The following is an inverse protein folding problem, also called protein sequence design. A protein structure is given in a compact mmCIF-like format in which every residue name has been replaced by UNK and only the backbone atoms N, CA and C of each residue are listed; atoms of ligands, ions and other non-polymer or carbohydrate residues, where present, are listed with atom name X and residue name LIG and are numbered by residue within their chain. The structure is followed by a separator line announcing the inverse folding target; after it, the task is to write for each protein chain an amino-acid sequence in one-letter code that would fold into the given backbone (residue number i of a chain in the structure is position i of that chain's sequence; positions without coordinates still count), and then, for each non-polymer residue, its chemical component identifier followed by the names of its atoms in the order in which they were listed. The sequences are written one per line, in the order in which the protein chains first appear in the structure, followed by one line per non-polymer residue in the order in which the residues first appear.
data_IF_962854400125
#
_entry.id   IF_962854400125
#
_cell.length_a   1.000
_cell.length_b   1.000
_cell.length_c   1.000
_cell.angle_alpha   90.00
_cell.angle_beta   90.00
_cell.angle_gamma   90.00
#
_symmetry.space_group_name_H-M   'P 1'
#
loop_
_entity.id
_entity.type
_entity.pdbx_description
1 polymer ?
#
# COMPACT_ATOMS: atom_id res chain seq x y z
N UNK A 1 -19.86 -0.22 -29.73
CA UNK A 1 -19.89 -1.65 -29.80
C UNK A 1 -21.16 -1.96 -28.76
N UNK A 2 -22.03 -3.12 -29.34
CA UNK A 2 -22.53 -3.68 -28.40
C UNK A 2 -21.98 -4.46 -27.55
N UNK A 3 -22.09 -3.88 -26.24
CA UNK A 3 -21.54 -5.00 -24.35
C UNK A 3 -22.02 -6.13 -24.73
N UNK A 4 -20.83 -7.16 -25.22
CA UNK A 4 -21.42 -8.67 -25.13
C UNK A 4 -20.75 -9.03 -24.27
N UNK A 5 -21.95 -10.32 -23.20
CA UNK A 5 -22.03 -10.55 -22.00
C UNK A 5 -22.30 -12.17 -22.19
N UNK A 6 -21.59 -13.23 -21.30
CA UNK A 6 -21.60 -14.11 -21.37
C UNK A 6 -22.18 -14.44 -19.84
N UNK A 7 -23.93 -15.08 -20.31
CA UNK A 7 -24.44 -15.71 -19.20
C UNK A 7 -23.92 -16.90 -18.76
N UNK A 8 -23.45 -16.79 -17.44
CA UNK A 8 -22.93 -17.84 -16.11
C UNK A 8 -23.52 -17.91 -14.87
N UNK A 9 -24.70 -19.08 -14.50
CA UNK A 9 -24.52 -19.19 -13.39
C UNK A 9 -25.79 -18.05 -12.61
N UNK A 10 -26.69 -17.51 -13.33
CA UNK A 10 -27.75 -16.58 -13.30
C UNK A 10 -27.14 -15.09 -13.06
N UNK A 11 -25.52 -14.99 -13.79
CA UNK A 11 -25.13 -13.54 -14.37
C UNK A 11 -24.92 -13.58 -15.60
N UNK A 12 -24.85 -12.22 -16.04
CA UNK A 12 -24.45 -11.77 -17.32
C UNK A 12 -23.35 -10.99 -16.58
N UNK A 13 -21.69 -11.64 -17.38
CA UNK A 13 -20.50 -10.89 -16.74
C UNK A 13 -20.16 -11.05 -18.33
N UNK A 14 -19.43 -9.37 -18.18
CA UNK A 14 -18.78 -8.93 -19.61
C UNK A 14 -17.71 -10.03 -20.11
N UNK A 15 -17.50 -10.31 -21.53
CA UNK A 15 -16.54 -10.97 -21.95
C UNK A 15 -15.43 -10.91 -22.01
N UNK A 16 -15.12 -9.66 -22.23
CA UNK A 16 -13.69 -9.42 -21.51
C UNK A 16 -12.92 -9.41 -19.84
N UNK A 17 -14.40 -9.40 -18.93
CA UNK A 17 -13.95 -10.09 -17.53
C UNK A 17 -14.14 -11.20 -17.44
N UNK A 18 -15.10 -11.65 -18.17
CA UNK A 18 -15.10 -13.51 -18.12
C UNK A 18 -13.59 -14.06 -18.79
N UNK A 19 -13.40 -13.63 -19.74
CA UNK A 19 -11.95 -13.99 -20.32
C UNK A 19 -10.82 -13.73 -19.58
N UNK A 20 -11.05 -12.71 -18.67
CA UNK A 20 -9.78 -12.15 -17.94
C UNK A 20 -9.98 -13.47 -17.13
N UNK A 21 -10.54 -13.49 -16.29
CA UNK A 21 -10.69 -14.34 -14.80
C UNK A 21 -10.59 -15.97 -15.54
N UNK A 22 -11.07 -16.27 -16.24
CA UNK A 22 -10.61 -17.98 -16.98
C UNK A 22 -9.85 -17.69 -17.85
N UNK A 23 -8.89 -17.09 -18.08
CA UNK A 23 -7.88 -17.39 -19.13
C UNK A 23 -6.56 -16.56 -18.38
N UNK A 24 -6.47 -15.56 -18.13
CA UNK A 24 -5.71 -14.66 -17.15
C UNK A 24 -5.50 -15.32 -15.30
N UNK A 25 -6.62 -14.95 -14.76
CA UNK A 25 -6.49 -15.17 -13.41
C UNK A 25 -6.61 -16.34 -12.76
N UNK A 26 -7.55 -17.88 -13.41
CA UNK A 26 -7.65 -18.61 -12.44
C UNK A 26 -5.93 -19.86 -13.16
N UNK A 27 -5.74 -19.92 -14.22
CA UNK A 27 -5.00 -20.96 -14.59
C UNK A 27 -3.62 -20.10 -13.51
N UNK A 28 -3.01 -21.65 -13.05
CA UNK A 28 -1.96 -21.47 -12.11
C UNK A 28 -2.18 -21.29 -10.38
N UNK A 29 -3.33 -20.98 -10.06
CA UNK A 29 -4.14 -21.77 -9.02
C UNK A 29 -4.81 -23.10 -9.11
N UNK A 30 -5.51 -22.95 -7.80
CA UNK A 30 -6.16 -24.58 -7.68
C UNK A 30 -7.27 -24.70 -7.85
N UNK A 31 -7.67 -23.57 -8.22
CA UNK A 31 -9.21 -22.85 -8.25
C UNK A 31 -9.89 -24.14 -9.73
N UNK A 32 -11.17 -24.43 -9.29
CA UNK A 32 -11.72 -25.03 -10.47
C UNK A 32 -12.75 -24.03 -10.77
N UNK A 33 -12.70 -23.77 -12.42
CA UNK A 33 -13.55 -22.74 -13.26
C UNK A 33 -15.49 -22.93 -12.35
N UNK A 34 -15.94 -23.94 -12.99
CA UNK A 34 -17.08 -24.08 -12.72
C UNK A 34 -17.50 -23.86 -11.43
N UNK A 35 -16.88 -24.32 -10.57
CA UNK A 35 -17.10 -24.02 -9.22
C UNK A 35 -16.92 -22.76 -8.52
N UNK A 36 -15.89 -21.97 -9.40
CA UNK A 36 -15.52 -20.69 -9.14
C UNK A 36 -17.13 -20.17 -8.88
N UNK A 37 -17.22 -19.75 -10.78
CA UNK A 37 -18.22 -18.96 -10.77
C UNK A 37 -20.03 -19.19 -9.85
N UNK A 38 -20.19 -20.82 -9.87
CA UNK A 38 -21.33 -21.18 -8.90
C UNK A 38 -20.98 -20.86 -7.91
N UNK A 39 -20.26 -20.97 -6.91
CA UNK A 39 -20.01 -20.33 -5.36
C UNK A 39 -19.96 -18.72 -5.93
N UNK A 40 -19.30 -18.15 -6.45
CA UNK A 40 -19.23 -16.77 -7.26
C UNK A 40 -20.52 -16.40 -6.74
N UNK A 41 -21.50 -16.63 -7.68
CA UNK A 41 -22.96 -16.17 -7.85
C UNK A 41 -23.84 -16.39 -6.69
N UNK A 42 -23.76 -17.41 -6.45
CA UNK A 42 -24.46 -17.49 -4.79
C UNK A 42 -24.01 -16.10 -3.76
N UNK A 43 -22.95 -16.36 -3.96
CA UNK A 43 -22.34 -15.09 -2.55
C UNK A 43 -22.64 -13.70 -3.16
N UNK A 44 -22.42 -13.61 -4.51
CA UNK A 44 -23.29 -12.75 -4.85
C UNK A 44 -24.78 -11.87 -4.75
N UNK A 45 -25.45 -12.72 -4.84
CA UNK A 45 -27.08 -12.88 -4.64
C UNK A 45 -27.31 -12.99 -3.39
N UNK A 46 -26.47 -13.08 -2.47
CA UNK A 46 -26.74 -13.35 -1.25
C UNK A 46 -26.56 -12.04 -0.41
N UNK A 47 -24.80 -11.30 -1.15
CA UNK A 47 -24.57 -10.54 -0.22
C UNK A 47 -25.01 -8.99 -1.19
N UNK A 48 -25.94 -8.97 -2.39
CA UNK A 48 -26.27 -7.29 -2.82
C UNK A 48 -27.66 -7.28 -2.02
N UNK A 49 -28.32 -7.82 -1.72
CA UNK A 49 -29.57 -7.02 -0.64
C UNK A 49 -29.24 -6.68 0.55
N UNK A 50 -27.79 -7.10 1.10
CA UNK A 50 -27.65 -6.79 2.41
C UNK A 50 -26.83 -5.65 2.06
N UNK A 51 -26.22 -5.04 1.37
CA UNK A 51 -25.44 -3.94 0.88
C UNK A 51 -26.03 -3.37 0.60
N UNK A 52 -27.76 -3.46 -0.15
CA UNK A 52 -28.71 -1.92 -0.46
C UNK A 52 -29.18 -1.77 0.56
N UNK A 53 -29.50 -2.89 1.40
CA UNK A 53 -29.99 -2.36 2.98
C UNK A 53 -29.37 -1.47 3.49
N UNK A 54 -27.91 -1.89 3.70
CA UNK A 54 -27.05 -1.12 4.47
C UNK A 54 -26.82 0.49 4.09
N UNK A 55 -26.71 0.79 2.70
CA UNK A 55 -26.76 1.56 1.97
C UNK A 55 -28.15 2.56 2.18
N UNK A 56 -29.41 1.99 2.26
CA UNK A 56 -30.79 2.03 2.13
C UNK A 56 -30.47 2.64 4.14
N UNK A 57 -29.29 2.42 4.93
CA UNK A 57 -29.65 2.47 6.42
C UNK A 57 -29.23 3.49 6.56
N UNK A 58 -27.77 4.00 5.60
CA UNK A 58 -27.15 5.08 5.81
C UNK A 58 -27.53 6.16 5.03
N UNK A 59 -28.56 6.20 4.38
CA UNK A 59 -29.39 7.49 3.79
C UNK A 59 -30.28 7.61 4.54
N UNK A 60 -30.93 6.70 5.66
CA UNK A 60 -31.83 7.33 6.38
C UNK A 60 -31.35 7.90 7.37
N UNK A 61 -30.11 7.70 8.23
CA UNK A 61 -29.66 8.34 8.82
C UNK A 61 -29.09 9.61 8.68
N UNK A 62 -28.74 9.95 7.49
CA UNK A 62 -28.48 11.29 7.09
C UNK A 62 -29.79 12.07 6.91
N UNK A 63 -30.79 11.77 6.69
CA UNK A 63 -32.28 11.94 6.65
C UNK A 63 -32.96 12.70 8.01
N UNK A 64 -32.61 12.08 8.76
CA UNK A 64 -33.41 11.79 10.26
C UNK A 64 -32.12 12.96 10.86
N UNK A 65 -30.97 13.04 10.99
CA UNK A 65 -30.28 13.93 11.25
C UNK A 65 -30.18 15.78 10.48
N UNK A 66 -30.52 15.26 9.15
CA UNK A 66 -30.97 16.87 8.85
C UNK A 66 -32.12 17.34 9.16
N UNK A 67 -33.40 16.88 9.71
CA UNK A 67 -34.46 16.84 9.72
C UNK A 67 -34.09 17.61 11.52
N UNK A 68 -33.26 16.98 11.96
CA UNK A 68 -32.90 17.14 13.28
C UNK A 68 -32.74 18.36 13.64
N UNK A 69 -31.81 18.63 12.46
CA UNK A 69 -30.92 19.88 12.45
C UNK A 69 -31.88 21.23 12.35
N UNK A 70 -33.07 21.19 11.18
CA UNK A 70 -33.75 21.28 10.77
C UNK A 70 -35.18 22.18 11.62
N UNK A 71 -35.21 21.08 12.39
CA UNK A 71 -36.82 21.27 13.53
C UNK A 71 -36.11 22.32 14.82
N UNK A 72 -35.03 22.00 14.61
CA UNK A 72 -33.85 22.64 16.15
C UNK A 72 -33.20 24.54 15.64
N UNK A 73 -33.24 24.63 14.40
CA UNK A 73 -32.37 25.33 13.95
C UNK A 73 -32.80 26.50 15.10
N UNK A 74 -33.72 27.37 15.32
CA UNK A 74 -33.61 28.73 15.80
C UNK A 74 -34.01 28.16 17.12
N UNK A 75 -33.17 26.97 17.95
CA UNK A 75 -33.17 26.60 19.19
C UNK A 75 -31.61 26.97 19.57
N UNK A 76 -31.15 27.14 20.62
CA UNK A 76 -29.95 26.80 21.31
C UNK A 76 -29.50 25.44 21.08
N UNK A 77 -28.19 25.21 20.92
CA UNK A 77 -27.85 24.26 20.67
C UNK A 77 -27.33 23.20 21.68
N UNK A 78 -28.09 22.18 21.82
CA UNK A 78 -27.96 21.15 23.27
C UNK A 78 -27.11 20.01 23.00
N UNK A 79 -25.65 20.33 23.32
CA UNK A 79 -25.19 18.79 22.74
C UNK A 79 -25.77 17.20 23.65
N UNK A 80 -26.33 17.18 24.75
CA UNK A 80 -26.72 16.34 25.79
C UNK A 80 -27.94 15.61 24.63
N UNK A 81 -28.93 16.83 24.19
CA UNK A 81 -30.13 16.25 23.10
C UNK A 81 -29.62 15.88 22.12
N UNK A 82 -28.72 16.54 21.37
CA UNK A 82 -28.43 15.63 20.14
C UNK A 82 -27.78 14.12 20.34
N UNK A 83 -26.46 14.07 21.27
CA UNK A 83 -26.29 12.86 21.56
C UNK A 83 -27.12 11.99 21.81
N UNK A 84 -28.01 12.58 23.27
CA UNK A 84 -29.14 11.02 22.81
C UNK A 84 -30.00 11.01 21.72
N UNK A 85 -30.33 12.00 20.71
CA UNK A 85 -31.24 11.66 19.32
C UNK A 85 -29.91 10.78 18.82
N UNK A 86 -29.02 10.70 18.29
CA UNK A 86 -27.94 10.29 17.46
C UNK A 86 -28.13 8.38 18.29
N UNK A 87 -27.74 8.35 19.78
CA UNK A 87 -27.92 7.25 20.21
C UNK A 87 -29.18 6.64 19.47
N UNK A 88 -30.10 6.84 19.93
CA UNK A 88 -31.68 6.78 19.39
C UNK A 88 -31.72 6.25 18.49
N UNK A 89 -31.28 6.66 17.13
CA UNK A 89 -31.68 6.26 15.72
C UNK A 89 -30.48 5.46 15.45
N UNK A 90 -29.59 5.16 16.11
CA UNK A 90 -28.19 4.15 15.99
C UNK A 90 -27.06 4.67 15.22
N UNK A 91 -26.90 6.35 15.06
CA UNK A 91 -25.37 6.63 14.30
C UNK A 91 -24.32 6.33 15.04
N UNK A 92 -24.73 7.02 16.70
CA UNK A 92 -23.46 6.71 17.75
C UNK A 92 -24.12 5.33 18.49
N UNK A 93 -23.17 4.09 18.18
CA UNK A 93 -23.40 2.69 19.01
C UNK A 93 -22.71 2.92 20.54
N UNK A 94 -23.06 1.86 21.36
CA UNK A 94 -22.65 2.04 23.02
C UNK A 94 -21.28 1.08 22.36
N UNK A 95 -20.18 1.67 23.21
CA UNK A 95 -19.26 0.73 23.33
C UNK A 95 -19.60 -0.53 24.31
N UNK A 96 -18.80 -1.57 23.45
CA UNK A 96 -18.96 -2.78 24.27
C UNK A 96 -17.57 -3.10 24.74
N UNK A 97 -17.34 -4.30 25.45
CA UNK A 97 -16.27 -4.61 26.38
C UNK A 97 -14.85 -4.48 25.74
N UNK A 98 -14.10 -4.09 26.62
CA UNK A 98 -12.25 -4.43 26.14
C UNK A 98 -12.24 -5.55 25.39
N UNK A 99 -11.50 -5.35 24.31
CA UNK A 99 -11.15 -6.04 23.38
C UNK A 99 -9.47 -6.12 22.84
N UNK A 100 -8.89 -7.50 22.13
CA UNK A 100 -7.53 -6.99 22.05
C UNK A 100 -7.53 -7.41 20.24
N UNK A 101 -6.88 -6.86 19.31
CA UNK A 101 -6.59 -7.11 17.95
C UNK A 101 -5.77 -9.10 18.18
N UNK A 102 -6.58 -9.33 17.04
CA UNK A 102 -6.03 -10.88 17.51
C UNK A 102 -5.22 -10.94 15.96
N UNK A 103 -5.20 -10.28 14.98
CA UNK A 103 -4.61 -10.26 13.48
C UNK A 103 -3.49 -11.32 13.44
N UNK A 104 -3.07 -12.43 12.28
CA UNK A 104 -2.10 -12.98 12.75
C UNK A 104 -1.36 -12.89 11.30
N UNK A 105 -0.40 -13.33 10.97
CA UNK A 105 0.48 -13.54 9.93
C UNK A 105 0.58 -11.79 9.03
N UNK A 106 1.00 -11.22 9.71
CA UNK A 106 1.05 -9.72 9.13
C UNK A 106 2.95 -9.60 8.72
N UNK A 107 2.92 -8.94 7.66
CA UNK A 107 4.70 -8.61 7.03
C UNK A 107 5.06 -7.88 7.93
N UNK A 108 6.31 -7.58 8.08
CA UNK A 108 7.11 -6.84 9.13
C UNK A 108 6.87 -5.35 8.16
N UNK A 109 6.76 -5.37 7.03
CA UNK A 109 6.68 -3.74 6.28
C UNK A 109 5.29 -3.25 7.42
N UNK A 110 4.37 -4.10 7.83
CA UNK A 110 3.01 -3.29 8.31
C UNK A 110 3.51 -3.60 9.96
N UNK A 111 4.13 -4.67 10.39
CA UNK A 111 3.87 -4.76 12.28
C UNK A 111 5.49 -3.99 12.33
N UNK A 112 6.09 -4.06 12.01
CA UNK A 112 7.98 -3.28 12.18
C UNK A 112 8.62 -2.48 12.00
N UNK A 113 8.32 -2.09 10.94
CA UNK A 113 9.02 -0.97 9.82
C UNK A 113 8.47 -0.02 9.76
N UNK A 114 8.44 1.01 10.04
CA UNK A 114 7.61 2.32 10.21
C UNK A 114 8.43 3.15 9.49
N UNK A 115 7.68 3.12 7.80
CA UNK A 115 8.48 3.79 6.34
C UNK A 115 6.77 4.45 5.72
N UNK A 116 7.11 5.06 4.83
CA UNK A 116 6.78 5.74 4.01
C UNK A 116 5.30 4.81 3.37
N UNK A 117 4.40 5.44 3.09
CA UNK A 117 3.74 4.36 2.37
C UNK A 117 2.77 5.48 1.30
N UNK A 118 2.65 4.90 -0.17
CA UNK A 118 2.14 5.39 -1.67
C UNK A 118 0.94 4.69 -2.15
N UNK A 119 0.51 6.02 -3.04
CA UNK A 119 -0.90 5.42 -2.56
C UNK A 119 -0.97 5.77 -4.45
N UNK A 120 -0.92 4.54 -5.68
CA UNK A 120 -0.90 4.66 -7.06
C UNK A 120 -2.08 4.57 -7.79
N UNK A 121 -2.85 5.06 -8.72
CA UNK A 121 -3.65 4.15 -9.70
C UNK A 121 -2.66 3.16 -10.28
N UNK A 122 -3.51 1.64 -9.79
CA UNK A 122 -3.71 0.51 -10.64
C UNK A 122 -3.46 0.65 -11.94
N UNK A 123 -4.39 1.38 -12.69
CA UNK A 123 -4.89 1.34 -14.19
C UNK A 123 -3.32 1.85 -14.64
N UNK A 124 -2.80 2.96 -14.17
CA UNK A 124 -1.47 3.21 -14.66
C UNK A 124 0.19 2.40 -14.56
N UNK A 125 0.38 1.24 -15.60
CA UNK A 125 1.51 0.62 -15.09
C UNK A 125 2.73 1.18 -14.79
N UNK A 126 3.41 2.04 -15.06
CA UNK A 126 4.19 2.58 -14.94
C UNK A 126 4.39 3.25 -13.66
N UNK A 127 3.24 4.07 -13.13
CA UNK A 127 2.84 3.87 -12.20
C UNK A 127 3.30 3.03 -10.56
N UNK A 128 2.78 2.55 -11.03
CA UNK A 128 2.09 0.47 -10.24
C UNK A 128 3.56 0.37 -9.86
N UNK A 129 4.37 0.09 -11.15
CA UNK A 129 5.86 -0.14 -10.94
C UNK A 129 7.03 0.47 -10.55
N UNK A 130 6.72 2.49 -10.77
CA UNK A 130 7.49 2.66 -10.40
C UNK A 130 7.40 3.27 -8.72
N UNK A 131 6.52 3.02 -7.87
CA UNK A 131 5.80 2.99 -6.92
C UNK A 131 6.12 1.79 -5.93
N UNK A 132 6.13 0.40 -6.55
CA UNK A 132 6.60 -0.59 -6.11
C UNK A 132 8.19 -1.01 -5.63
N UNK A 133 8.93 -0.07 -7.13
CA UNK A 133 9.95 -0.05 -7.29
C UNK A 133 11.12 0.83 -6.36
N UNK A 134 10.03 2.15 -5.98
CA UNK A 134 10.62 3.19 -4.55
C UNK A 134 10.90 2.16 -3.75
N UNK A 135 10.48 1.13 -3.18
CA UNK A 135 11.40 0.47 -1.51
C UNK A 135 12.68 1.23 -1.29
N UNK A 136 13.53 1.51 -2.24
CA UNK A 136 14.62 1.78 -2.18
C UNK A 136 14.88 2.72 -3.14
N UNK A 137 15.36 4.24 -2.66
CA UNK A 137 15.53 5.54 -3.70
C UNK A 137 16.92 6.00 -3.05
N UNK A 138 17.31 6.52 -4.06
CA UNK A 138 18.80 7.65 -4.42
C UNK A 138 18.38 8.47 -3.52
N UNK A 139 19.08 9.15 -1.87
CA UNK A 139 19.32 10.25 -1.57
C UNK A 139 20.00 11.03 -2.32
N UNK A 140 20.82 11.21 -3.06
CA UNK A 140 21.52 12.06 -4.27
C UNK A 140 20.64 12.69 -5.02
N UNK A 141 19.94 11.62 -5.82
CA UNK A 141 18.95 11.89 -6.89
C UNK A 141 17.72 13.24 -5.95
N UNK A 142 17.50 12.33 -4.95
CA UNK A 142 16.33 13.52 -4.24
C UNK A 142 17.27 14.44 -3.91
N UNK A 143 18.14 14.39 -3.08
CA UNK A 143 18.49 15.67 -3.05
C UNK A 143 18.87 16.83 -3.91
N UNK A 144 19.49 16.12 -5.21
CA UNK A 144 19.73 17.07 -6.71
C UNK A 144 18.61 17.51 -7.47
N UNK A 145 17.68 16.40 -7.28
CA UNK A 145 16.13 16.73 -7.97
C UNK A 145 15.29 18.10 -7.11
N UNK A 146 15.08 17.92 -5.88
CA UNK A 146 13.98 18.74 -4.98
C UNK A 146 14.54 20.28 -4.44
N UNK A 147 13.97 21.26 -3.77
CA UNK A 147 14.31 21.96 -2.89
C UNK A 147 15.10 21.92 -2.25
N UNK A 148 15.47 20.88 -1.31
CA UNK A 148 15.71 20.52 -0.27
C UNK A 148 17.51 21.32 -0.27
N UNK A 149 17.81 21.37 -1.75
CA UNK A 149 18.86 21.97 -1.93
C UNK A 149 18.92 23.45 -2.61
N UNK A 150 18.88 24.48 -1.77
CA UNK A 150 18.07 25.62 -2.37
C UNK A 150 18.60 25.75 -3.56
N UNK A 151 18.22 26.60 -5.02
CA UNK A 151 18.46 27.09 -6.00
C UNK A 151 19.22 28.42 -6.29
N UNK A 152 20.30 28.41 -5.31
CA UNK A 152 20.89 30.01 -4.99
C UNK A 152 22.32 29.41 -4.93
N UNK A 153 23.25 31.07 -5.02
CA UNK A 153 24.83 30.80 -4.85
C UNK A 153 25.26 30.23 -5.76
N UNK A 154 24.78 30.03 -7.15
CA UNK A 154 25.24 28.85 -7.99
C UNK A 154 24.85 27.47 -8.05
N UNK A 155 23.50 27.01 -7.45
CA UNK A 155 23.82 25.73 -7.34
C UNK A 155 22.24 25.60 -7.78
N UNK A 156 21.76 26.36 -8.45
CA UNK A 156 20.93 26.35 -9.50
C UNK A 156 20.58 24.82 -10.78
N UNK A 157 19.53 24.20 -10.49
CA UNK A 157 19.09 23.36 -11.35
C UNK A 157 19.52 23.70 -13.15
N UNK A 158 20.04 23.07 -14.25
CA UNK A 158 20.08 23.37 -15.32
C UNK A 158 19.45 21.96 -15.84
N UNK A 159 20.05 22.04 -17.24
CA UNK A 159 19.66 20.92 -18.23
C UNK A 159 20.85 20.05 -18.18
N UNK A 160 21.90 20.53 -17.74
CA UNK A 160 23.16 19.90 -17.60
C UNK A 160 23.87 19.35 -15.87
N UNK A 161 24.18 18.79 -15.67
CA UNK A 161 24.58 18.12 -14.25
C UNK A 161 25.51 19.56 -13.88
N UNK A 162 25.03 20.20 -12.43
CA UNK A 162 25.75 21.49 -11.94
C UNK A 162 26.66 21.21 -10.66
N UNK A 163 27.94 20.64 -11.11
CA UNK A 163 29.13 20.74 -9.77
C UNK A 163 28.84 21.28 -8.75
N UNK A 164 28.70 22.52 -8.75
CA UNK A 164 28.36 23.38 -7.35
C UNK A 164 26.93 22.68 -6.76
N UNK A 165 26.00 22.45 -7.36
CA UNK A 165 25.16 21.59 -6.48
C UNK A 165 25.23 20.31 -6.39
N UNK A 166 26.07 19.66 -7.03
CA UNK A 166 26.55 18.00 -6.79
C UNK A 166 27.36 18.00 -5.06
N UNK A 167 28.05 19.37 -5.36
CA UNK A 167 28.73 19.17 -3.77
C UNK A 167 27.94 19.41 -2.82
N UNK A 168 27.31 20.58 -2.80
CA UNK A 168 26.00 20.39 -1.72
C UNK A 168 25.41 19.54 -1.51
N UNK A 169 25.05 18.24 -2.03
CA UNK A 169 24.39 17.12 -2.35
C UNK A 169 25.08 16.12 -1.17
N UNK A 170 26.58 15.73 -1.72
CA UNK A 170 27.74 15.45 -0.73
C UNK A 170 27.67 15.64 0.36
N UNK A 171 28.14 17.29 1.01
CA UNK A 171 27.82 17.24 2.25
C UNK A 171 26.84 17.71 2.86
N UNK A 172 25.19 17.74 2.23
CA UNK A 172 24.39 17.43 2.87
C UNK A 172 24.06 16.09 3.26
N UNK A 173 24.61 14.68 2.29
CA UNK A 173 24.84 13.42 2.89
C UNK A 173 25.18 13.37 3.76
N UNK A 174 26.80 13.32 3.71
CA UNK A 174 27.57 13.33 4.61
C UNK A 174 27.41 13.52 6.21
N UNK A 175 26.62 15.10 6.34
CA UNK A 175 25.83 15.48 7.26
C UNK A 175 24.51 14.45 7.93
N UNK A 176 23.90 13.88 6.85
CA UNK A 176 23.16 12.83 7.13
C UNK A 176 23.42 11.63 7.85
N UNK A 177 24.82 11.03 7.20
CA UNK A 177 25.48 10.25 7.89
C UNK A 177 26.02 10.06 8.99
N UNK A 178 26.75 11.39 9.57
CA UNK A 178 26.92 12.04 10.99
C UNK A 178 25.85 11.91 11.85
N UNK A 179 24.72 12.30 11.55
CA UNK A 179 23.05 12.33 12.59
C UNK A 179 22.53 11.25 12.41
N UNK A 180 22.58 9.93 11.60
CA UNK A 180 22.25 8.58 11.40
C UNK A 180 22.93 7.61 11.81
N UNK A 181 24.62 7.67 11.33
CA UNK A 181 25.32 6.17 11.74
C UNK A 181 26.67 7.30 12.11
N UNK A 182 26.36 7.64 12.99
CA UNK A 182 27.52 8.43 13.69
C UNK A 182 28.43 7.77 14.07
N UNK A 183 29.79 8.10 13.61
CA UNK A 183 31.01 7.38 14.00
C UNK A 183 31.58 7.83 15.69
N UNK A 184 32.30 6.81 16.19
CA UNK A 184 32.98 6.94 17.51
C UNK A 184 33.88 8.59 17.76
N UNK A 185 34.34 8.46 16.46
CA UNK A 185 34.72 9.66 16.59
C UNK A 185 36.04 10.56 15.32
N UNK A 186 35.24 11.68 14.87
CA UNK A 186 35.22 12.57 13.60
C UNK A 186 33.80 12.37 12.83
N UNK A 187 34.26 12.59 11.76
CA UNK A 187 33.08 12.63 10.82
C UNK A 187 33.32 11.83 9.60
N UNK A 188 31.68 11.39 8.98
CA UNK A 188 32.02 10.86 7.92
C UNK A 188 32.67 12.12 6.20
N UNK A 189 32.50 13.08 6.98
CA UNK A 189 32.99 13.99 5.98
C UNK A 189 34.85 13.95 6.16
N UNK A 190 35.21 13.30 7.26
CA UNK A 190 36.80 13.07 7.21
C UNK A 190 37.09 11.57 6.50
N UNK A 191 36.57 11.03 5.89
CA UNK A 191 36.71 9.90 5.47
C UNK A 191 37.16 9.67 4.00
N UNK A 192 38.67 9.37 3.87
CA UNK A 192 39.66 9.57 2.71
C UNK A 192 39.19 8.66 1.88
N UNK A 193 39.02 7.00 2.16
CA UNK A 193 39.67 6.16 1.61
C UNK A 193 38.35 5.34 1.51
N UNK A 194 38.07 4.40 0.96
CA UNK A 194 36.79 3.43 1.17
C UNK A 194 36.90 2.03 2.76
N UNK A 195 36.34 2.31 3.39
CA UNK A 195 36.75 1.40 4.33
C UNK A 195 36.61 -0.08 4.07
N UNK A 196 37.14 -0.72 5.22
CA UNK A 196 37.13 -2.06 5.02
C UNK A 196 36.47 -2.99 5.51
N UNK A 197 35.80 -4.22 5.54
CA UNK A 197 35.33 -5.58 6.43
C UNK A 197 36.12 -6.71 5.98
N UNK A 198 36.40 -6.91 7.32
CA UNK A 198 37.46 -7.72 7.70
C UNK A 198 36.23 -8.88 8.86
N UNK A 199 36.35 -10.11 8.28
CA UNK A 199 35.46 -11.13 9.33
C UNK A 199 34.32 -10.37 9.80
N UNK A 200 33.18 -9.46 8.89
CA UNK A 200 31.91 -9.02 8.87
C UNK A 200 32.08 -8.01 9.76
N UNK A 201 33.51 -7.58 10.22
CA UNK A 201 33.59 -6.01 11.10
C UNK A 201 33.90 -4.95 10.04
N UNK A 202 33.26 -4.36 10.27
CA UNK A 202 33.72 -2.97 9.32
C UNK A 202 34.85 -1.97 10.75
N UNK A 203 35.83 -1.80 9.47
CA UNK A 203 37.06 -0.91 9.69
C UNK A 203 36.70 0.53 10.65
N UNK A 204 35.51 0.85 10.80
CA UNK A 204 35.22 2.16 10.95
C UNK A 204 34.51 1.92 12.93
N UNK A 205 34.57 2.68 13.42
CA UNK A 205 34.52 2.54 14.55
C UNK A 205 32.78 3.39 15.16
N UNK A 206 31.82 2.42 14.98
CA UNK A 206 30.28 3.30 15.11
C UNK A 206 30.19 3.80 16.54
N UNK A 207 29.53 4.82 16.31
CA UNK A 207 29.09 5.19 18.07
C UNK A 207 28.23 3.66 18.00
N UNK A 208 26.92 3.36 17.49
CA UNK A 208 26.23 1.80 17.61
C UNK A 208 26.91 0.77 16.98
N UNK A 209 27.61 0.40 17.23
CA UNK A 209 27.98 -0.55 16.00
C UNK A 209 27.08 -1.75 15.71
N UNK A 210 26.06 -1.78 16.22
CA UNK A 210 24.58 -2.75 16.46
C UNK A 210 23.73 -2.04 15.10
N UNK A 211 24.29 -1.35 14.24
CA UNK A 211 23.63 -0.27 13.07
C UNK A 211 24.28 -0.92 11.88
N UNK A 212 25.88 -1.49 12.11
CA UNK A 212 26.45 -2.37 10.55
C UNK A 212 25.42 -3.59 10.79
N UNK A 213 24.86 -3.82 9.76
CA UNK A 213 24.33 -5.55 9.73
C UNK A 213 24.51 -5.95 8.17
N UNK A 214 25.23 -5.25 7.05
CA UNK A 214 25.56 -6.31 6.06
C UNK A 214 26.57 -5.70 5.55
N UNK A 215 27.27 -5.99 4.17
CA UNK A 215 28.29 -5.66 3.25
C UNK A 215 27.89 -6.39 2.03
N UNK A 216 28.20 -5.44 1.22
CA UNK A 216 28.21 -6.39 -0.50
C UNK A 216 29.39 -6.51 -0.94
N UNK A 217 30.80 -6.84 -1.47
CA UNK A 217 31.67 -6.80 -2.20
C UNK A 217 31.36 -7.66 -3.70
N UNK A 218 31.68 -6.72 -4.54
CA UNK A 218 31.75 -6.70 -5.81
C UNK A 218 33.11 -7.52 -6.42
N UNK A 219 33.51 -8.78 -6.80
CA UNK A 219 35.03 -9.22 -7.13
C UNK A 219 35.36 -8.83 -5.71
N UNK A 220 36.55 -8.22 -5.70
CA UNK A 220 37.26 -7.60 -4.38
C UNK A 220 37.43 -6.49 -3.89
N UNK A 221 36.60 -5.71 -4.78
CA UNK A 221 36.10 -4.44 -4.24
C UNK A 221 34.78 -4.35 -3.00
N UNK A 222 34.84 -3.77 -2.35
CA UNK A 222 33.88 -3.22 -1.69
C UNK A 222 33.08 -2.38 -2.50
N UNK A 223 31.29 -2.88 -2.77
CA UNK A 223 30.18 -2.21 -3.25
C UNK A 223 29.43 -1.59 -2.38
N UNK A 224 29.17 -2.20 -1.36
CA UNK A 224 28.02 -1.89 -0.46
C UNK A 224 28.33 -1.98 0.69
N UNK A 225 27.87 -0.82 2.33
CA UNK A 225 27.82 -1.08 3.48
C UNK A 225 26.28 -0.94 3.98
N UNK A 226 25.54 -2.09 4.56
CA UNK A 226 24.22 -1.92 4.99
C UNK A 226 24.02 -1.29 6.22
N UNK A 227 23.63 -0.44 6.93
CA UNK A 227 23.66 0.23 8.02
C UNK A 227 21.81 -0.03 8.51
N UNK A 228 21.39 0.01 10.03
CA UNK A 228 20.30 0.33 10.20
C UNK A 228 19.86 1.14 10.85
N UNK A 229 19.12 1.58 11.28
CA UNK A 229 18.18 2.53 12.04
C UNK A 229 16.78 2.81 12.13
N UNK A 230 16.29 2.54 13.18
CA UNK A 230 14.69 2.71 13.60
C UNK A 230 14.48 1.81 12.82
N UNK A 231 14.21 0.57 12.72
CA UNK A 231 14.35 -0.78 11.34
C UNK A 231 14.77 -0.32 9.82
N UNK A 232 14.46 1.04 9.54
CA UNK A 232 14.96 1.31 8.45
C UNK A 232 16.46 1.46 7.72
N UNK A 233 16.65 0.78 6.43
CA UNK A 233 18.12 0.87 5.83
C UNK A 233 18.73 1.64 5.91
N UNK A 234 20.00 1.99 5.25
CA UNK A 234 20.62 2.65 5.02
C UNK A 234 21.57 2.16 4.44
N UNK A 235 22.21 2.12 3.09
CA UNK A 235 23.08 1.29 1.56
C UNK A 235 23.96 2.47 1.12
N UNK A 236 25.19 2.46 1.84
CA UNK A 236 26.51 3.18 1.43
C UNK A 236 27.04 2.41 -0.07
N UNK A 237 26.73 2.92 -0.77
CA UNK A 237 27.36 2.59 -2.79
C UNK A 237 28.66 3.35 -2.46
N UNK A 238 29.93 2.37 -3.06
CA UNK A 238 31.02 3.28 -3.43
C UNK A 238 31.53 2.62 -4.75
N UNK A 239 31.71 3.12 -5.52
CA UNK A 239 32.36 2.78 -6.98
C UNK A 239 33.16 4.24 -7.86
N UNK A 240 34.30 4.10 -7.50
CA UNK A 240 36.20 4.78 -7.84
C UNK A 240 35.80 5.05 -9.45
N UNK A 241 35.11 4.71 -10.20
CA UNK A 241 34.70 4.70 -11.73
C UNK A 241 33.82 5.31 -12.00
N UNK A 242 32.76 5.94 -10.97
CA UNK A 242 31.36 6.56 -11.17
C UNK A 242 32.04 8.07 -11.94
N UNK A 243 31.14 8.62 -12.21
CA UNK A 243 31.58 10.08 -12.39
C UNK A 243 31.24 11.11 -10.84
N UNK A 244 30.31 10.69 -9.94
CA UNK A 244 30.30 11.07 -8.72
C UNK A 244 31.44 10.63 -7.43
N UNK A 245 31.80 9.06 -7.77
CA UNK A 245 32.49 8.24 -6.51
C UNK A 245 34.15 8.90 -7.56
N UNK A 246 34.54 9.26 -8.35
CA UNK A 246 35.93 9.83 -8.85
C UNK A 246 36.21 10.91 -7.62
N UNK A 247 35.02 11.90 -7.16
CA UNK A 247 35.26 13.62 -6.98
C UNK A 247 34.87 13.31 -5.17
N UNK A 248 34.60 12.37 -4.89
CA UNK A 248 34.29 11.62 -3.28
C UNK A 248 35.88 11.23 -2.76
N UNK A 249 35.96 11.76 -1.91
CA UNK A 249 37.30 11.09 -0.99
C UNK A 249 37.53 9.80 -0.47
N UNK A 250 36.34 9.35 -0.54
CA UNK A 250 36.26 8.13 0.17
C UNK A 250 35.52 7.21 -1.12
N UNK A 251 35.34 7.63 -1.99
CA UNK A 251 34.89 6.98 -3.28
C UNK A 251 33.22 6.85 -3.25
N UNK A 252 32.57 6.92 -2.21
CA UNK A 252 31.09 6.91 -2.13
C UNK A 252 30.30 7.86 -3.35
N UNK A 253 29.73 6.51 -4.04
CA UNK A 253 28.60 7.36 -5.09
C UNK A 253 27.29 7.46 -5.29
N UNK A 254 26.52 7.02 -4.06
CA UNK A 254 25.41 7.00 -3.88
C UNK A 254 25.31 6.75 -2.00
N UNK A 255 24.13 7.50 -1.55
CA UNK A 255 23.30 6.58 -0.73
C UNK A 255 21.97 6.12 -0.91
N UNK A 256 21.99 4.98 -0.81
CA UNK A 256 20.03 4.36 -1.18
C UNK A 256 19.65 4.15 0.16
N UNK A 257 18.69 5.03 0.24
CA UNK A 257 17.50 4.66 1.40
C UNK A 257 16.74 3.74 1.70
N UNK A 258 15.96 3.17 2.45
CA UNK A 258 14.56 2.25 2.21
C UNK A 258 13.75 3.45 2.71
N UNK A 259 12.92 3.56 1.92
CA UNK A 259 12.23 4.23 1.38
C UNK A 259 10.50 3.64 1.55
N UNK A 260 9.87 3.91 0.45
CA UNK A 260 8.83 3.31 0.34
C UNK A 260 8.21 1.74 1.07
N UNK A 261 8.17 1.94 2.16
CA UNK A 261 8.13 0.54 2.52
C UNK A 261 6.45 -0.48 2.17
N UNK A 262 5.48 0.25 2.32
CA UNK A 262 4.02 0.09 1.57
C UNK A 262 3.67 0.80 0.20
N UNK A 263 2.96 0.27 -0.70
CA UNK A 263 2.27 0.83 -1.83
C UNK A 263 0.91 0.72 -1.89
N UNK A 264 -0.14 1.35 -1.54
CA UNK A 264 -1.74 1.37 -1.98
C UNK A 264 -1.79 0.95 -3.59
N UNK A 265 -2.06 -0.11 -3.80
CA UNK A 265 -2.43 0.13 -5.55
C UNK A 265 -4.17 0.25 -5.66
N UNK A 266 -3.96 1.35 -6.04
CA UNK A 266 -5.71 1.67 -5.65
C UNK A 266 -6.93 1.70 -7.18
N UNK A 267 -7.78 1.00 -6.61
CA UNK A 267 -8.75 0.65 -7.25
C UNK A 267 -9.84 1.71 -7.20
N UNK A 268 -9.85 2.68 -6.79
CA UNK A 268 -10.95 3.56 -5.88
C UNK A 268 -10.36 5.20 -6.42
N UNK A 269 -10.55 6.01 -5.59
CA UNK A 269 -10.37 7.20 -5.86
C UNK A 269 -9.50 7.76 -7.03
N UNK A 270 -8.45 7.54 -7.57
CA UNK A 270 -7.24 7.54 -8.32
C UNK A 270 -7.22 7.05 -9.43
N UNK A 271 -9.10 6.10 -9.69
CA UNK A 271 -9.03 5.99 -10.97
C UNK A 271 -10.35 6.20 -11.07
N UNK A 272 -10.87 5.84 -12.77
CA UNK A 272 -11.93 6.64 -13.73
C UNK A 272 -12.17 4.80 -13.70
N UNK A 273 -12.68 3.85 -12.66
CA UNK A 273 -12.93 1.88 -13.20
C UNK A 273 -14.48 2.11 -13.68
N UNK A 274 -15.35 2.86 -15.06
CA UNK A 274 -16.93 2.90 -15.06
C UNK A 274 -17.17 1.74 -16.21
N UNK A 275 -16.59 0.61 -16.75
CA UNK A 275 -17.18 -0.94 -17.05
C UNK A 275 -15.98 -1.86 -16.78
N UNK A 276 -16.39 -3.03 -17.62
CA UNK A 276 -15.82 -3.97 -17.97
C UNK A 276 -14.27 -4.00 -18.35
N UNK A 277 -13.73 -3.09 -19.38
CA UNK A 277 -12.90 -2.29 -19.91
C UNK A 277 -12.15 -1.81 -19.23
N UNK A 278 -12.28 -1.25 -18.40
CA UNK A 278 -11.13 -0.13 -17.18
C UNK A 278 -10.86 -1.06 -15.94
N UNK A 279 -11.78 -1.62 -16.00
CA UNK A 279 -11.51 -2.69 -14.21
C UNK A 279 -10.79 -3.83 -15.07
N UNK A 280 -10.67 -4.34 -16.17
CA UNK A 280 -9.84 -5.33 -16.34
C UNK A 280 -8.21 -5.14 -16.83
N UNK A 281 -8.73 -3.55 -17.16
CA UNK A 281 -6.68 -3.11 -16.99
C UNK A 281 -5.96 -3.09 -15.62
N UNK A 282 -7.48 -2.48 -14.62
CA UNK A 282 -6.65 -2.48 -13.45
C UNK A 282 -6.32 -3.82 -12.93
N UNK A 283 -7.26 -4.44 -12.82
CA UNK A 283 -6.97 -6.00 -12.69
C UNK A 283 -5.92 -6.88 -13.58
N UNK A 284 -6.08 -6.98 -14.57
CA UNK A 284 -4.60 -7.31 -15.37
C UNK A 284 -3.02 -6.70 -14.62
N UNK A 285 -2.96 -5.46 -14.04
CA UNK A 285 -2.03 -5.26 -13.82
C UNK A 285 -1.59 -5.52 -12.25
N UNK A 286 -2.98 -5.44 -11.96
CA UNK A 286 -2.55 -6.32 -10.37
C UNK A 286 -1.94 -7.71 -10.68
N UNK A 287 -2.81 -8.58 -11.28
CA UNK A 287 -2.71 -9.97 -11.75
C UNK A 287 -0.71 -10.02 -12.38
N UNK A 288 -0.19 -9.29 -12.98
CA UNK A 288 0.82 -9.35 -13.64
C UNK A 288 1.72 -8.77 -12.00
N UNK A 289 1.33 -7.98 -11.37
CA UNK A 289 2.42 -7.26 -9.84
C UNK A 289 2.74 -8.83 -9.09
N UNK A 290 1.00 -9.75 -8.73
CA UNK A 290 1.07 -10.55 -7.88
C UNK A 290 1.86 -11.73 -8.75
N UNK A 291 2.31 -11.83 -9.84
CA UNK A 291 2.94 -12.89 -11.04
C UNK A 291 4.53 -12.81 -11.15
N UNK A 292 4.51 -11.57 -10.71
CA UNK A 292 5.93 -10.94 -10.87
C UNK A 292 6.60 -10.60 -12.07
N UNK A 293 5.07 -10.52 -13.09
CA UNK A 293 6.01 -10.47 -14.41
C UNK A 293 5.21 -9.51 -15.31
N UNK A 294 4.72 -7.99 -14.18
CA UNK A 294 4.12 -6.85 -15.16
C UNK A 294 5.68 -5.92 -15.28
N UNK A 295 5.16 -5.39 -16.74
CA UNK A 295 6.63 -5.14 -17.45
C UNK A 295 6.09 -4.33 -18.53
N UNK A 296 6.61 -3.08 -18.71
CA UNK A 296 6.17 -2.29 -19.26
C UNK A 296 7.82 -1.26 -20.02
N UNK A 297 7.10 -1.07 -21.70
CA UNK A 297 8.16 -0.63 -22.71
C UNK A 297 8.58 0.62 -22.10
N UNK A 298 9.79 0.83 -22.12
CA UNK A 298 10.18 2.89 -21.36
C UNK A 298 10.85 3.20 -22.81
N UNK A 299 11.12 4.41 -23.06
CA UNK A 299 12.30 5.22 -23.61
C UNK A 299 13.23 6.30 -22.47
N UNK A 300 14.51 6.45 -22.65
CA UNK A 300 14.82 7.44 -22.02
C UNK A 300 16.36 7.66 -23.08
N UNK A 301 16.49 8.81 -23.25
CA UNK A 301 17.50 9.68 -24.31
C UNK A 301 17.59 8.85 -25.53
N UNK A 302 16.47 8.46 -26.24
CA UNK A 302 16.83 7.55 -27.37
C UNK A 302 16.76 6.12 -27.07
N UNK A 303 17.35 5.89 -25.78
CA UNK A 303 16.79 4.30 -25.61
C UNK A 303 16.78 3.43 -24.88
N UNK A 304 15.38 2.64 -25.88
CA UNK A 304 14.40 1.72 -25.34
C UNK A 304 15.17 0.90 -24.26
N UNK A 305 14.23 0.70 -22.72
CA UNK A 305 14.37 -0.63 -22.25
C UNK A 305 12.85 -0.65 -21.19
N UNK A 306 13.24 -1.72 -20.56
CA UNK A 306 11.90 -2.72 -20.29
C UNK A 306 12.25 -2.24 -18.70
N UNK A 307 10.89 -1.53 -18.23
CA UNK A 307 10.93 -1.55 -16.55
C UNK A 307 9.86 -2.93 -16.33
N UNK A 308 10.76 -3.65 -15.29
CA UNK A 308 10.18 -4.71 -14.26
C UNK A 308 10.39 -4.44 -13.34
N UNK A 309 9.66 -4.97 -12.00
CA UNK A 309 10.33 -5.00 -10.82
C UNK A 309 11.27 -5.46 -10.18
N UNK A 310 11.76 -4.85 -9.50
CA UNK A 310 12.99 -4.73 -9.27
C UNK A 310 13.40 -6.41 -8.14
N UNK A 311 14.52 -6.79 -8.03
CA UNK A 311 14.70 -8.21 -7.62
C UNK A 311 15.15 -7.84 -6.47
N UNK A 312 14.70 -8.57 -4.82
CA UNK A 312 15.37 -9.05 -3.70
C UNK A 312 17.20 -8.27 -3.59
N UNK A 313 17.62 -7.55 -2.92
CA UNK A 313 18.92 -6.98 -2.46
C UNK A 313 19.43 -8.44 -1.75
N UNK A 314 20.76 -8.34 -1.96
CA UNK A 314 21.59 -9.44 -1.62
C UNK A 314 22.68 -8.92 -0.44
N UNK A 315 23.10 -9.24 0.80
CA UNK A 315 24.26 -8.87 1.44
C UNK A 315 24.91 -10.16 2.40
N UNK A 316 25.66 -9.88 2.35
CA UNK A 316 26.97 -10.68 3.57
C UNK A 316 26.76 -10.27 4.96
N UNK A 317 26.25 -10.85 5.98
CA UNK A 317 25.60 -10.44 7.09
C UNK A 317 26.90 -9.54 7.73
N UNK A 318 26.81 -8.79 8.66
CA UNK A 318 28.09 -8.25 9.34
C UNK A 318 28.22 -9.05 10.36
N UNK A 319 29.33 -9.05 11.40
CA UNK A 319 29.41 -10.03 12.64
C UNK A 319 28.78 -9.35 13.87
N UNK A 320 27.63 -10.20 14.66
CA UNK A 320 27.44 -9.61 15.50
C UNK A 320 27.57 -10.69 16.87
N UNK A 321 27.76 -9.83 17.97
CA UNK A 321 27.97 -11.04 19.21
C UNK A 321 29.37 -11.27 19.48
N UNK A 322 30.44 -11.09 18.59
CA UNK A 322 31.32 -11.99 18.61
C UNK A 322 31.29 -13.19 17.45
N UNK A 323 30.23 -13.50 16.72
CA UNK A 323 29.95 -14.81 15.80
C UNK A 323 30.06 -14.14 14.18
N UNK A 324 30.73 -14.42 13.60
CA UNK A 324 31.18 -14.27 12.62
C UNK A 324 29.57 -15.48 11.58
N UNK A 325 28.71 -14.50 10.62
CA UNK A 325 27.80 -15.43 9.83
C UNK A 325 27.70 -14.74 8.64
N UNK A 326 28.32 -15.58 7.41
CA UNK A 326 28.57 -15.33 5.94
C UNK A 326 27.17 -15.93 5.17
N UNK A 327 26.26 -15.95 6.30
CA UNK A 327 24.64 -16.27 5.93
C UNK A 327 24.38 -14.94 4.71
N UNK A 328 23.74 -15.27 3.75
CA UNK A 328 22.84 -14.20 3.01
C UNK A 328 22.02 -13.45 3.70
N UNK A 329 22.25 -11.94 3.68
CA UNK A 329 20.61 -11.16 4.61
C UNK A 329 20.70 -10.89 3.32
N UNK A 330 19.03 -10.81 2.77
CA UNK A 330 18.15 -10.89 2.21
C UNK A 330 17.23 -9.85 2.17
N UNK A 331 17.05 -8.36 1.54
CA UNK A 331 16.25 -7.44 2.06
C UNK A 331 15.28 -7.43 0.40
N UNK A 332 14.05 -7.42 0.53
CA UNK A 332 13.10 -6.80 -0.26
C UNK A 332 13.00 -5.66 -1.16
N UNK A 333 13.37 -6.13 -2.37
CA UNK A 333 13.95 -5.25 -3.23
C UNK A 333 12.28 -4.15 -3.68
N UNK A 334 11.55 -4.36 -3.41
CA UNK A 334 9.64 -3.97 -3.27
C UNK A 334 9.04 -3.20 -2.39
N UNK A 335 8.70 -2.24 -2.25
CA UNK A 335 7.80 -2.27 -1.25
C UNK A 335 6.41 -3.42 -1.22
N UNK A 336 5.52 -3.46 -0.09
CA UNK A 336 4.86 -4.40 0.14
C UNK A 336 3.85 -3.67 -0.53
N UNK A 337 3.06 -4.44 -1.76
CA UNK A 337 2.06 -3.89 -2.24
C UNK A 337 0.23 -4.36 -1.61
N UNK A 338 -0.72 -3.24 -1.53
CA UNK A 338 -1.60 -3.81 -1.04
C UNK A 338 -2.41 -3.41 -2.23
N UNK A 339 -3.98 -3.65 -1.77
CA UNK A 339 -4.77 -3.38 -2.73
C UNK A 339 -5.98 -2.64 -2.14
N UNK A 340 -6.23 -1.17 -2.88
CA UNK A 340 -7.39 -0.35 -1.80
C UNK A 340 -8.43 -0.80 -3.13
N UNK A 341 -9.78 -1.53 -2.66
CA UNK A 341 -11.21 -1.83 -3.30
C UNK A 341 -11.45 -0.83 -3.52
N UNK A 342 -12.76 -0.56 -3.73
CA UNK A 342 -14.01 0.18 -3.83
C UNK A 342 -14.83 0.09 -2.92
N UNK A 343 -15.16 1.27 -2.14
CA UNK A 343 -16.41 0.85 -1.30
C UNK A 343 -17.80 0.20 -1.06
N UNK A 344 -19.11 0.15 -0.54
CA UNK A 344 -19.97 -0.73 -0.73
C UNK A 344 -21.08 0.17 -1.64
N UNK A 345 -20.74 1.86 -2.00
CA UNK A 345 -21.76 2.67 -2.93
C UNK A 345 -21.81 2.24 -3.84
N UNK A 346 -20.82 2.15 -4.65
CA UNK A 346 -20.72 1.83 -6.13
C UNK A 346 -21.17 0.53 -6.67
N UNK A 347 -21.82 0.59 -7.90
CA UNK A 347 -22.28 -0.48 -8.82
C UNK A 347 -21.23 -0.58 -9.96
N UNK A 348 -20.97 -1.82 -10.71
CA UNK A 348 -20.62 -1.68 -12.38
C UNK A 348 -21.10 -2.72 -13.36
N UNK A 349 -21.49 -2.01 -14.23
CA UNK A 349 -22.21 -3.24 -15.28
C UNK A 349 -21.08 -4.25 -15.83
N UNK A 350 -19.73 -4.15 -15.05
CA UNK A 350 -19.39 -5.68 -15.95
C UNK A 350 -19.76 -6.89 -15.35
N UNK A 351 -20.61 -6.87 -14.16
CA UNK A 351 -21.62 -8.17 -14.19
C UNK A 351 -22.94 -7.45 -13.75
N UNK A 352 -24.02 -7.96 -14.54
CA UNK A 352 -25.65 -7.69 -14.41
C UNK A 352 -25.74 -9.24 -13.37
N UNK A 353 -26.61 -8.64 -12.29
CA UNK A 353 -26.99 -9.76 -11.86
C UNK A 353 -28.49 -10.23 -12.20
N UNK A 354 -29.39 -11.48 -11.44
CA UNK A 354 -30.27 -12.15 -12.53
C UNK A 354 -31.55 -11.10 -12.73
N UNK A 355 -31.85 -10.13 -11.89
CA UNK A 355 -32.30 -9.23 -12.43
C UNK A 355 -32.35 -7.55 -13.14
N UNK A 356 -30.94 -7.71 -13.77
CA UNK A 356 -30.22 -6.99 -14.71
C UNK A 356 -29.49 -5.61 -13.74
N UNK A 357 -29.94 -5.88 -12.49
CA UNK A 357 -29.05 -4.99 -11.74
C UNK A 357 -28.01 -4.90 -11.91
N UNK A 358 -26.62 -4.04 -11.21
CA UNK A 358 -25.12 -4.14 -11.76
C UNK A 358 -25.08 -4.58 -10.22
N UNK A 359 -24.00 -5.17 -10.65
CA UNK A 359 -22.89 -5.93 -9.33
C UNK A 359 -22.52 -4.55 -8.34
N UNK A 360 -23.10 -4.85 -7.03
CA UNK A 360 -22.21 -3.87 -5.67
C UNK A 360 -20.60 -4.15 -6.82
N UNK A 361 -19.59 -2.99 -6.48
CA UNK A 361 -18.58 -3.32 -7.32
C UNK A 361 -17.53 -4.05 -6.10
N UNK A 362 -17.66 -3.28 -5.06
CA UNK A 362 -16.78 -3.69 -3.74
C UNK A 362 -17.20 -5.24 -3.86
N UNK A 363 -18.15 -6.15 -3.70
CA UNK A 363 -18.17 -7.00 -3.80
C UNK A 363 -16.89 -7.90 -4.72
N UNK A 364 -17.19 -7.60 -6.28
CA UNK A 364 -16.61 -8.18 -7.07
C UNK A 364 -14.83 -7.43 -6.71
N UNK A 365 -14.65 -6.44 -6.73
CA UNK A 365 -13.43 -6.16 -6.39
C UNK A 365 -12.84 -6.92 -5.52
N UNK A 366 -13.45 -7.49 -4.31
CA UNK A 366 -12.73 -8.40 -3.44
C UNK A 366 -12.58 -9.88 -3.70
N UNK A 367 -13.50 -10.19 -4.64
CA UNK A 367 -13.01 -11.58 -5.65
C UNK A 367 -11.31 -11.56 -6.14
N UNK A 368 -12.26 -10.43 -7.05
CA UNK A 368 -11.16 -10.75 -8.66
C UNK A 368 -9.61 -10.38 -7.81
N UNK A 369 -9.10 -9.10 -6.94
CA UNK A 369 -7.97 -8.67 -6.30
C UNK A 369 -7.38 -9.74 -5.64
N UNK A 370 -8.46 -10.68 -4.87
CA UNK A 370 -7.91 -11.80 -3.64
C UNK A 370 -7.31 -12.85 -4.63
N UNK A 371 -8.14 -13.27 -5.92
CA UNK A 371 -8.10 -14.46 -6.72
C UNK A 371 -6.75 -13.75 -7.39
N UNK A 372 -6.29 -12.82 -7.61
CA UNK A 372 -4.79 -12.43 -8.03
C UNK A 372 -3.87 -12.43 -7.37
N UNK A 373 -4.13 -12.29 -5.58
CA UNK A 373 -2.86 -12.37 -4.87
C UNK A 373 -2.37 -14.17 -4.59
N UNK A 374 -3.01 -14.77 -5.08
CA UNK A 374 -3.00 -16.35 -4.69
C UNK A 374 -1.73 -16.73 -5.71
N UNK A 375 -1.10 -16.25 -6.61
CA UNK A 375 -0.26 -16.44 -7.61
C UNK A 375 0.79 -16.23 -6.79
N UNK A 376 1.06 -15.18 -5.81
CA UNK A 376 1.98 -14.57 -4.84
C UNK A 376 2.60 -15.85 -3.52
N UNK A 377 1.60 -16.34 -3.51
CA UNK A 377 1.38 -17.20 -2.18
C UNK A 377 2.60 -18.42 -2.60
N UNK A 378 2.94 -18.80 -3.72
CA UNK A 378 4.29 -20.02 -4.27
C UNK A 378 5.46 -19.05 -4.05
N UNK A 379 5.30 -18.20 -4.54
CA UNK A 379 6.95 -17.18 -4.64
C UNK A 379 7.07 -16.30 -3.31
N UNK A 380 6.18 -15.70 -2.23
CA UNK A 380 6.12 -15.23 -1.57
C UNK A 380 7.01 -13.76 -2.04
N UNK A 381 7.13 -13.39 -3.29
CA UNK A 381 7.49 -12.17 -3.77
C UNK A 381 6.72 -10.82 -2.92
N UNK A 382 5.56 -10.93 -2.80
CA UNK A 382 5.18 -9.43 -1.88
C UNK A 382 4.86 -9.84 -0.98
N UNK A 383 4.05 -10.84 -0.09
CA UNK A 383 3.69 -11.31 1.41
C UNK A 383 4.41 -12.23 1.58
N UNK A 384 5.30 -12.25 2.45
CA UNK A 384 6.13 -13.42 3.01
C UNK A 384 5.53 -14.30 4.08
N UNK A 385 4.39 -13.73 4.35
CA UNK A 385 3.21 -14.64 5.44
C UNK A 385 2.12 -15.24 4.16
N UNK A 386 1.95 -15.15 3.36
CA UNK A 386 0.73 -15.22 2.33
C UNK A 386 -0.18 -14.13 3.03
N UNK A 387 -0.56 -13.23 3.30
CA UNK A 387 -1.81 -12.26 3.39
C UNK A 387 -1.80 -11.73 2.08
N UNK A 388 -3.08 -11.78 2.61
CA UNK A 388 -3.96 -10.97 1.45
C UNK A 388 -4.03 -9.09 2.05
N UNK A 389 -3.39 -8.40 1.53
CA UNK A 389 -3.83 -6.96 2.09
C UNK A 389 -5.26 -6.28 1.34
N UNK A 390 -6.36 -6.20 1.74
CA UNK A 390 -7.35 -5.06 1.38
C UNK A 390 -7.56 -3.46 2.30
N UNK A 391 -7.04 -2.93 1.15
CA UNK A 391 -8.03 -1.46 2.00
C UNK A 391 -9.40 -1.07 1.34
N UNK A 392 -10.06 -1.33 2.28
CA UNK A 392 -11.74 -0.23 2.45
C UNK A 392 -12.07 0.47 2.82
N UNK A 393 -12.27 1.39 1.83
CA UNK A 393 -12.59 2.74 1.75
C UNK A 393 -14.11 2.96 2.22
N UNK A 394 -14.69 3.87 2.39
CA UNK A 394 -15.85 4.85 2.63
C UNK A 394 -16.82 4.20 3.25
N UNK A 395 -16.09 3.31 4.62
CA UNK A 395 -17.30 2.49 5.64
C UNK A 395 -17.98 3.53 6.60
N UNK A 396 -19.15 3.18 6.27
CA UNK A 396 -20.34 4.23 7.61
C UNK A 396 -20.71 3.07 8.49
N UNK A 397 -19.29 3.52 9.85
CA UNK A 397 -19.82 2.72 11.14
C UNK A 397 -20.11 1.59 10.90
N UNK A 398 -19.95 0.37 11.97
CA UNK A 398 -19.41 -0.87 12.25
C UNK A 398 -20.50 -1.90 11.87
N UNK A 399 -21.69 -1.25 11.49
CA UNK A 399 -22.22 -2.63 9.91
C UNK A 399 -21.43 -2.52 8.96
N UNK A 400 -21.09 -1.57 8.40
CA UNK A 400 -20.71 -1.88 7.04
C UNK A 400 -19.32 -2.58 7.76
N UNK A 401 -18.53 -2.37 8.31
CA UNK A 401 -17.68 -3.27 8.90
C UNK A 401 -17.54 -4.48 9.65
N UNK A 402 -18.92 -4.59 9.86
CA UNK A 402 -19.27 -6.10 10.00
C UNK A 402 -19.42 -6.88 8.63
N UNK A 403 -20.44 -6.23 7.66
CA UNK A 403 -20.38 -6.28 6.53
C UNK A 403 -19.07 -6.72 5.51
N UNK A 404 -18.16 -6.07 5.82
CA UNK A 404 -17.04 -6.20 5.22
C UNK A 404 -16.07 -8.02 5.63
N UNK A 405 -16.30 -7.72 6.97
CA UNK A 405 -15.70 -8.97 7.84
C UNK A 405 -16.85 -10.20 7.09
N UNK A 406 -18.15 -10.31 6.44
CA UNK A 406 -18.23 -11.41 6.15
C UNK A 406 -18.30 -11.10 4.58
N UNK A 407 -17.76 -10.01 4.14
CA UNK A 407 -17.63 -10.47 2.48
C UNK A 407 -16.70 -11.14 2.71
N UNK A 408 -15.30 -11.02 3.05
CA UNK A 408 -14.17 -11.53 3.18
C UNK A 408 -13.84 -12.66 3.83
N UNK A 409 -14.83 -13.35 4.42
CA UNK A 409 -15.16 -14.70 4.84
C UNK A 409 -15.81 -15.55 4.03
N UNK A 410 -16.31 -15.05 3.16
CA UNK A 410 -16.99 -15.36 1.83
C UNK A 410 -16.02 -15.38 0.92
N UNK A 411 -15.89 -14.55 0.60
CA UNK A 411 -14.17 -14.50 -0.74
C UNK A 411 -13.65 -15.94 -0.30
N UNK A 412 -12.97 -15.93 1.14
CA UNK A 412 -11.86 -16.68 1.71
C UNK A 412 -12.78 -18.29 1.23
N UNK A 413 -14.11 -18.45 1.64
CA UNK A 413 -14.25 -19.44 1.03
C UNK A 413 -14.74 -20.27 -0.28
N UNK A 414 -15.31 -19.27 -0.93
CA UNK A 414 -14.97 -19.81 -2.42
C UNK A 414 -13.26 -19.67 -2.99
N UNK A 415 -12.68 -19.28 -2.40
CA UNK A 415 -11.40 -19.27 -3.27
C UNK A 415 -10.74 -20.58 -1.91
N UNK A 416 -11.34 -20.46 -1.45
CA UNK A 416 -10.41 -21.80 -0.66
C UNK A 416 -9.20 -21.56 0.36
N UNK A 417 -9.21 -20.40 0.97
CA UNK A 417 -8.16 -20.03 1.34
C UNK A 417 -8.92 -20.24 2.97
N UNK A 418 -7.49 -19.74 3.91
CA UNK A 418 -7.50 -20.19 5.37
C UNK A 418 -8.02 -18.85 5.89
N UNK A 419 -9.07 -19.13 6.61
CA UNK A 419 -9.77 -18.29 7.28
C UNK A 419 -8.85 -16.83 8.19
N UNK A 420 -9.04 -15.68 8.09
CA UNK A 420 -8.46 -14.48 7.94
C UNK A 420 -7.53 -14.74 7.14
N UNK A 421 -6.99 -14.98 6.15
CA UNK A 421 -5.96 -14.68 5.19
C UNK A 421 -5.92 -13.54 4.51
N UNK A 422 -7.31 -12.60 4.00
CA UNK A 422 -7.66 -11.60 3.90
C UNK A 422 -7.72 -10.78 5.41
N UNK A 423 -6.80 -9.37 5.11
CA UNK A 423 -6.36 -8.32 6.22
C UNK A 423 -7.35 -7.59 5.43
N UNK A 424 -8.03 -6.26 6.41
CA UNK A 424 -8.28 -5.43 6.08
C UNK A 424 -7.84 -4.20 6.82
N UNK A 425 -7.71 -2.73 5.88
CA UNK A 425 -6.89 -1.80 6.05
C UNK A 425 -8.97 -1.24 6.50
N UNK A 426 -8.48 -0.19 7.40
CA UNK A 426 -10.08 0.61 7.89
C UNK A 426 -9.25 2.13 7.50
N UNK A 427 -10.15 2.60 6.57
CA UNK A 427 -9.98 4.08 6.63
C UNK A 427 -10.71 4.74 7.03
N UNK A 428 -10.61 5.79 8.22
CA UNK A 428 -11.08 6.60 9.21
C UNK A 428 -11.67 7.70 8.72
N UNK A 429 -12.69 7.91 7.47
CA UNK A 429 -12.77 8.81 6.75
C UNK A 429 -14.40 9.23 6.61
N UNK A 430 -15.19 8.72 7.38
CA UNK A 430 -16.77 8.90 7.07
C UNK A 430 -17.05 8.92 8.72
N UNK A 431 -17.95 10.32 8.95
CA UNK A 431 -18.02 10.48 10.32
C UNK A 431 -18.64 9.53 11.04
N UNK A 432 -19.73 8.48 10.64
CA UNK A 432 -19.96 7.35 11.60
C UNK A 432 -19.01 6.43 11.95
N UNK A 433 -18.09 6.29 11.24
CA UNK A 433 -16.95 5.51 11.56
C UNK A 433 -15.94 5.68 12.53
N UNK A 434 -15.10 7.84 12.09
CA UNK A 434 -14.63 8.25 13.56
C UNK A 434 -14.74 8.27 14.74
N UNK A 435 -16.54 8.50 14.72
CA UNK A 435 -17.08 8.76 16.34
C UNK A 435 -17.59 7.02 16.75
N UNK A 436 -17.60 6.08 16.01
CA UNK A 436 -17.56 4.04 16.22
C UNK A 436 -16.46 3.70 15.99
N UNK A 437 -15.10 4.56 16.12
CA UNK A 437 -14.06 3.79 15.31
C UNK A 437 -13.83 2.83 16.15
N UNK A 438 -13.71 2.54 17.57
CA UNK A 438 -13.60 1.27 18.27
C UNK A 438 -14.29 -0.07 17.72
N UNK A 439 -15.74 0.32 18.08
CA UNK A 439 -16.90 -1.13 16.94
C UNK A 439 -16.34 -1.50 15.59
N UNK A 440 -16.44 -0.46 15.19
CA UNK A 440 -15.30 -0.84 13.51
C UNK A 440 -14.19 -1.76 13.66
N UNK A 441 -13.43 -1.45 14.58
CA UNK A 441 -12.37 -2.31 14.83
C UNK A 441 -12.10 -3.69 15.40
N UNK A 442 -13.44 -3.00 16.49
CA UNK A 442 -14.09 -4.96 16.97
C UNK A 442 -14.23 -5.70 16.23
N UNK A 443 -14.94 -5.66 14.74
CA UNK A 443 -15.75 -6.01 14.29
C UNK A 443 -14.48 -6.43 13.28
N UNK A 444 -13.74 -6.15 12.99
CA UNK A 444 -12.67 -6.45 12.26
C UNK A 444 -11.35 -6.73 13.19
N UNK A 445 -11.32 -7.03 13.99
CA UNK A 445 -10.23 -7.56 15.28
C UNK A 445 -9.43 -8.77 14.48
N UNK A 446 -9.78 -9.66 13.63
CA UNK A 446 -8.96 -10.86 13.73
C UNK A 446 -8.46 -10.59 12.44
N UNK A 447 -8.74 -9.80 11.52
CA UNK A 447 -8.31 -8.87 10.46
C UNK A 447 -7.46 -7.85 10.33
N UNK A 448 -7.49 -6.75 10.97
CA UNK A 448 -7.28 -5.32 11.17
C UNK A 448 -5.72 -5.10 10.90
N UNK A 449 -5.04 -4.57 9.90
CA UNK A 449 -3.75 -4.25 9.74
C UNK A 449 -2.94 -3.10 10.00
N UNK A 450 -4.21 -1.93 9.64
CA UNK A 450 -4.49 -0.63 10.30
C UNK A 450 -5.29 -0.08 10.37
N UNK A 451 -5.37 1.36 10.60
CA UNK A 451 -6.19 2.75 10.51
C UNK A 451 -5.21 3.43 9.69
N UNK A 452 -6.29 4.27 8.41
CA UNK A 452 -6.06 5.60 8.23
C UNK A 452 -6.96 6.24 7.95
N UNK A 453 -6.43 7.55 8.12
CA UNK A 453 -7.46 8.93 8.06
C UNK A 453 -7.52 9.82 7.00
N UNK A 454 -8.42 9.75 5.81
CA UNK A 454 -8.73 10.23 5.42
C UNK A 454 -9.47 11.62 5.41
N UNK A 455 -9.21 12.58 5.34
CA UNK A 455 -9.43 14.19 5.48
C UNK A 455 -10.30 14.52 4.30
N UNK A 456 -9.52 14.03 2.92
CA UNK A 456 -10.79 14.90 2.27
C UNK A 456 -12.05 13.77 2.14
N UNK A 457 -12.30 13.06 2.34
CA UNK A 457 -13.67 12.09 2.23
C UNK A 457 -14.26 12.43 3.60
N UNK A 458 -13.76 12.47 4.92
CA UNK A 458 -14.15 13.54 6.00
C UNK A 458 -14.43 14.35 5.83
N UNK A 459 -14.02 15.22 5.52
CA UNK A 459 -15.16 16.63 5.49
C UNK A 459 -16.15 16.54 3.72
N UNK A 460 -15.87 16.00 2.83
CA UNK A 460 -17.08 15.86 2.26
C UNK A 460 -18.11 14.94 2.61
N UNK A 461 -17.98 14.47 3.66
CA UNK A 461 -19.26 13.69 4.41
C UNK A 461 -19.92 14.60 5.34
N UNK A 462 -19.28 15.50 5.68
CA UNK A 462 -19.52 16.60 7.03
C UNK A 462 -20.02 17.46 6.68
N UNK A 463 -19.64 18.09 5.23
CA UNK A 463 -20.19 19.50 4.55
C UNK A 463 -22.31 19.55 4.84
N UNK A 464 -23.03 18.36 4.35
CA UNK A 464 -23.86 18.26 3.56
C UNK A 464 -24.62 18.73 5.27
N UNK A 465 -24.26 18.00 6.24
CA UNK A 465 -24.88 17.93 7.73
C UNK A 465 -24.70 19.77 8.35
N UNK A 466 -23.32 20.03 8.04
CA UNK A 466 -22.84 21.35 8.22
C UNK A 466 -23.73 22.27 8.20
N UNK A 467 -24.15 22.25 6.51
CA UNK A 467 -24.80 23.10 6.33
C UNK A 467 -26.48 23.14 6.36
N UNK A 468 -27.03 22.27 7.01
CA UNK A 468 -28.60 21.54 7.66
C UNK A 468 -28.05 22.37 8.95
N UNK A 469 -27.38 22.33 10.08
CA UNK A 469 -27.00 22.76 10.88
C UNK A 469 -26.75 24.39 10.85
N UNK A 470 -26.41 24.93 10.22
CA UNK A 470 -25.74 26.14 10.19
C UNK A 470 -24.79 26.86 10.75
N UNK A 471 -24.32 27.75 10.96
CA UNK A 471 -23.07 28.65 11.86
C UNK A 471 -23.14 28.43 12.90
#
# INVERSE_FOLDING_TARGET
MKKKYINIENLSVSEILYDFVNKDAIPGTNINIQNFWYKFSKVVHELSPKNEALLKFRQKLQIDIDKWHLDNKDKEFNQSEYENFLKKIGYLIQEGPEFKIKTKNIDNEISNIPGPQLVVPITNSRYALNAANARWGSLYDALYGTDVIPETEGAERTNKYNPARGEKVIEYARNFLDKNVPLLNGSWKDISEIPKVFNGKLSLDLKEKKQFVGYLYKETNLYSLLFKKNNLHIDINFNLKSSIGKKDKAGINDIILESAITTIMDHEDSVAGVDAEDKVVGYKNWLGLMKGNLQIEMEKDGRKFTRKLNPDRFYTKAEQKGEVDYSELIMHGRSLMLNRNVGHLMTNPAILLRDGSEIPEGIMDAFITTLSCIHDFKTKKNSRTSSVYIVKPKMHGPDEATFTNLLFSKVEEVLELKKNTIKCGIMDEERRTSVNLKECIRNLQDRVFFINTGFLDRTGDEIHTSMQAGP
#
